data_IF_145993225749
#
_entry.id   IF_145993225749
#
_cell.length_a   1.000
_cell.length_b   1.000
_cell.length_c   1.000
_cell.angle_alpha   90.00
_cell.angle_beta   90.00
_cell.angle_gamma   90.00
#
_symmetry.space_group_name_H-M   'P 1'
#
loop_
_entity.id
_entity.type
_entity.pdbx_description
1 polymer ?
#
# COMPACT_ATOMS: atom_id res chain seq x y z
N UNK A 1 27.29 -48.51 -1.29
CA UNK A 1 26.07 -49.69 -0.44
C UNK A 1 25.69 -48.68 0.80
N UNK A 2 24.10 -48.17 0.50
CA UNK A 2 22.83 -48.67 -0.04
C UNK A 2 22.01 -47.62 -1.06
N UNK A 3 21.30 -47.76 -1.85
CA UNK A 3 19.89 -48.14 -2.39
C UNK A 3 19.31 -47.96 -1.20
N UNK A 4 17.41 -47.74 -1.39
CA UNK A 4 17.05 -47.22 -2.66
C UNK A 4 15.41 -46.66 -2.14
N UNK A 5 14.69 -45.80 -2.46
CA UNK A 5 13.28 -45.75 -3.49
C UNK A 5 12.53 -45.10 -2.71
N UNK A 6 11.06 -45.07 -3.51
CA UNK A 6 9.96 -44.16 -3.44
C UNK A 6 9.83 -42.91 -3.87
N UNK A 7 9.61 -42.56 -5.08
CA UNK A 7 8.66 -42.17 -5.81
C UNK A 7 7.63 -42.48 -5.36
N UNK A 8 6.24 -41.82 -5.16
CA UNK A 8 4.92 -41.76 -5.91
C UNK A 8 3.70 -41.15 -4.62
N UNK A 9 3.70 -40.01 -5.15
CA UNK A 9 2.13 -39.69 -4.89
C UNK A 9 1.93 -38.28 -5.90
N UNK A 10 1.29 -38.54 -7.62
CA UNK A 10 0.33 -37.68 -8.27
C UNK A 10 -1.11 -38.17 -7.60
N UNK A 11 -2.48 -37.20 -7.47
CA UNK A 11 -3.30 -37.67 -7.97
C UNK A 11 -4.41 -36.93 -6.89
N UNK A 12 -4.91 -35.90 -6.96
CA UNK A 12 -6.55 -35.11 -7.50
C UNK A 12 -7.28 -35.01 -6.60
N UNK A 13 -7.13 -34.13 -6.69
CA UNK A 13 -8.78 -33.27 -6.07
C UNK A 13 -9.36 -32.36 -7.07
N UNK A 14 -10.04 -32.07 -8.06
CA UNK A 14 -10.93 -31.38 -8.97
C UNK A 14 -11.78 -30.84 -7.14
N UNK A 15 -12.35 -30.09 -7.95
CA UNK A 15 -13.49 -29.49 -8.45
C UNK A 15 -14.38 -28.36 -8.25
N UNK A 16 -14.58 -27.48 -9.51
CA UNK A 16 -15.46 -26.54 -10.07
C UNK A 16 -16.19 -26.42 -9.12
N UNK A 17 -16.91 -25.40 -8.64
CA UNK A 17 -18.54 -24.73 -7.98
C UNK A 17 -19.04 -23.68 -8.86
N UNK A 18 -19.70 -24.06 -9.96
CA UNK A 18 -20.37 -22.76 -10.36
C UNK A 18 -22.02 -22.90 -10.18
N UNK A 19 -22.33 -22.11 -9.04
CA UNK A 19 -23.62 -21.74 -8.73
C UNK A 19 -24.24 -20.31 -9.16
N UNK A 20 -24.64 -20.26 -10.64
CA UNK A 20 -26.31 -20.05 -11.06
C UNK A 20 -26.49 -18.44 -10.04
N UNK A 21 -26.59 -17.75 -10.86
CA UNK A 21 -27.71 -16.43 -11.37
C UNK A 21 -29.68 -17.38 -11.39
N UNK A 22 -29.96 -16.61 -10.56
CA UNK A 22 -31.74 -17.05 -11.03
C UNK A 22 -32.60 -15.84 -10.89
N UNK A 23 -33.41 -15.03 -12.14
CA UNK A 23 -34.05 -14.35 -11.93
C UNK A 23 -35.37 -14.25 -11.83
N UNK A 24 -36.16 -13.93 -11.26
CA UNK A 24 -37.41 -14.01 -10.96
C UNK A 24 -38.31 -12.58 -10.48
N UNK A 25 -38.56 -11.35 -10.88
CA UNK A 25 -40.05 -11.57 -12.14
C UNK A 25 -41.31 -11.68 -11.49
N UNK A 26 -41.76 -10.60 -11.49
CA UNK A 26 -42.97 -9.86 -11.96
C UNK A 26 -44.29 -10.45 -10.45
N UNK A 27 -45.00 -9.35 -10.65
CA UNK A 27 -46.38 -9.44 -10.09
C UNK A 27 -46.99 -8.11 -9.20
N UNK A 28 -48.19 -8.12 -10.25
CA UNK A 28 -49.26 -6.66 -10.02
C UNK A 28 -50.63 -7.30 -9.37
N UNK A 29 -51.34 -6.39 -8.76
CA UNK A 29 -52.33 -6.48 -8.25
C UNK A 29 -52.81 -6.66 -6.91
N UNK A 30 -53.38 -5.74 -6.32
CA UNK A 30 -54.67 -5.22 -5.75
C UNK A 30 -55.35 -6.40 -5.02
N UNK A 31 -56.52 -5.65 -4.11
CA UNK A 31 -57.09 -4.89 -3.80
C UNK A 31 -57.87 -4.86 -2.21
N UNK A 32 -58.03 -3.70 -1.59
CA UNK A 32 -59.41 -3.44 -0.81
C UNK A 32 -59.06 -4.40 0.08
N UNK A 33 -59.85 -3.22 1.49
CA UNK A 33 -61.18 -3.22 2.85
C UNK A 33 -60.47 -4.21 4.14
N UNK A 34 -60.01 -2.90 4.84
CA UNK A 34 -60.90 -3.02 6.02
C UNK A 34 -60.76 -1.87 6.76
N UNK A 35 -61.49 -0.98 6.77
CA UNK A 35 -61.79 -0.07 8.28
C UNK A 35 -62.09 -0.85 9.35
N UNK A 36 -61.15 -0.02 10.65
CA UNK A 36 -61.64 -0.15 12.16
C UNK A 36 -60.28 0.17 12.79
N UNK A 37 -60.80 1.51 13.34
CA UNK A 37 -59.82 2.00 14.20
C UNK A 37 -59.12 1.66 15.73
N UNK A 38 -58.30 2.14 16.34
CA UNK A 38 -58.12 2.14 17.77
C UNK A 38 -56.70 2.57 17.73
N UNK A 39 -56.49 3.43 18.70
CA UNK A 39 -55.19 4.03 19.43
C UNK A 39 -54.01 4.15 18.57
N UNK A 40 -53.99 5.54 18.58
CA UNK A 40 -52.46 6.34 18.79
C UNK A 40 -51.40 5.69 20.09
N UNK A 41 -50.84 5.00 20.33
CA UNK A 41 -49.65 4.15 21.00
C UNK A 41 -48.43 5.55 20.49
N UNK A 42 -48.16 6.51 20.69
CA UNK A 42 -47.07 7.07 20.82
C UNK A 42 -46.09 6.22 21.33
N UNK A 43 -45.60 5.57 20.53
CA UNK A 43 -44.23 5.03 20.90
C UNK A 43 -42.94 6.19 20.95
N UNK A 44 -43.02 7.04 21.89
CA UNK A 44 -41.39 7.55 22.28
C UNK A 44 -40.46 6.71 21.38
N UNK A 45 -40.34 7.17 20.31
CA UNK A 45 -38.63 7.05 19.18
C UNK A 45 -37.55 8.06 20.09
N UNK A 46 -37.20 7.23 21.09
CA UNK A 46 -35.80 7.72 21.52
C UNK A 46 -35.05 8.12 20.58
N UNK A 47 -34.59 9.46 20.71
CA UNK A 47 -33.86 9.50 19.53
C UNK A 47 -32.27 8.74 19.47
N UNK A 48 -32.10 7.74 18.64
CA UNK A 48 -30.94 7.29 18.30
C UNK A 48 -29.93 8.31 17.67
N UNK A 49 -28.63 8.75 18.72
CA UNK A 49 -27.68 9.57 18.54
C UNK A 49 -27.47 9.68 16.88
N UNK A 50 -27.47 9.84 16.03
CA UNK A 50 -26.90 10.11 15.03
C UNK A 50 -25.45 9.58 15.14
N UNK A 51 -24.71 8.96 14.90
CA UNK A 51 -23.60 8.91 14.47
C UNK A 51 -23.64 9.31 13.00
N UNK A 52 -23.28 10.64 13.09
CA UNK A 52 -22.79 11.47 11.62
C UNK A 52 -21.78 10.75 11.38
N UNK A 53 -21.40 10.62 10.35
CA UNK A 53 -20.20 10.22 9.07
C UNK A 53 -19.12 11.15 9.67
N UNK A 54 -18.18 10.86 10.34
CA UNK A 54 -17.69 11.62 10.63
C UNK A 54 -16.78 12.76 9.21
N UNK A 55 -17.43 13.96 8.68
CA UNK A 55 -16.63 14.47 7.44
C UNK A 55 -15.15 14.77 7.76
N UNK A 56 -14.69 14.14 6.20
CA UNK A 56 -13.14 14.05 6.00
C UNK A 56 -12.75 15.59 6.84
N UNK A 57 -11.87 15.55 8.31
CA UNK A 57 -11.36 16.93 8.56
C UNK A 57 -11.28 18.11 7.92
N UNK A 58 -11.41 19.13 7.51
CA UNK A 58 -11.34 20.79 6.78
C UNK A 58 -9.47 20.88 6.94
N UNK A 59 -9.33 21.38 5.83
CA UNK A 59 -7.67 21.07 5.81
C UNK A 59 -7.00 22.03 6.92
N UNK A 60 -7.83 22.97 7.43
CA UNK A 60 -6.93 23.43 8.60
C UNK A 60 -7.08 23.03 9.84
N UNK A 61 -7.89 21.67 9.92
CA UNK A 61 -7.88 21.09 10.97
C UNK A 61 -6.37 20.10 10.82
N UNK A 62 -6.60 19.19 9.58
CA UNK A 62 -5.86 18.58 9.39
C UNK A 62 -4.46 18.50 9.68
N UNK A 63 -4.41 20.38 9.59
CA UNK A 63 -2.79 21.03 9.78
C UNK A 63 -2.60 21.01 10.99
N UNK A 64 -3.59 21.65 11.82
CA UNK A 64 -3.04 21.26 13.01
C UNK A 64 -3.08 20.44 13.86
N UNK A 65 -3.88 18.93 14.07
CA UNK A 65 -3.93 17.93 14.23
C UNK A 65 -2.31 17.43 13.71
N UNK A 66 -1.79 17.31 12.62
CA UNK A 66 -0.23 17.01 12.35
C UNK A 66 0.44 18.17 13.01
N UNK A 67 0.33 19.44 13.33
CA UNK A 67 1.37 20.27 14.26
C UNK A 67 1.38 19.47 15.53
N UNK A 68 0.22 19.12 16.03
CA UNK A 68 0.10 18.31 17.45
C UNK A 68 0.93 17.23 17.76
N UNK A 69 0.73 16.44 16.45
CA UNK A 69 0.85 15.02 16.34
C UNK A 69 1.32 14.53 15.57
N UNK A 70 1.45 14.48 14.55
CA UNK A 70 1.87 13.76 13.14
C UNK A 70 3.02 14.10 13.32
N UNK A 71 3.88 15.50 13.34
CA UNK A 71 5.18 16.01 13.09
C UNK A 71 5.87 15.24 13.48
N UNK A 72 5.53 14.63 15.15
CA UNK A 72 6.73 13.84 16.05
C UNK A 72 6.72 12.81 15.87
N UNK A 73 5.56 12.08 15.24
CA UNK A 73 5.82 10.67 14.32
C UNK A 73 6.42 10.60 12.93
N UNK A 74 6.87 11.64 12.50
CA UNK A 74 7.27 11.77 11.30
C UNK A 74 6.39 11.40 9.78
N UNK A 75 4.91 11.75 10.48
CA UNK A 75 3.99 11.82 9.03
C UNK A 75 4.29 12.86 7.97
N UNK A 76 4.45 12.57 6.94
CA UNK A 76 3.74 13.93 5.69
C UNK A 76 2.99 14.81 6.15
N UNK A 77 3.00 15.97 5.87
CA UNK A 77 2.35 16.86 6.17
C UNK A 77 0.88 16.72 5.29
N UNK A 78 -0.28 17.32 5.60
CA UNK A 78 -1.43 16.78 4.96
C UNK A 78 -1.45 17.80 3.26
N UNK A 79 -0.30 18.71 3.64
CA UNK A 79 -0.68 19.67 2.00
C UNK A 79 0.69 18.81 1.44
N UNK A 80 0.95 18.12 1.75
CA UNK A 80 2.40 17.46 1.07
C UNK A 80 1.81 16.52 -0.40
N UNK A 81 2.24 17.62 -1.40
CA UNK A 81 1.97 16.80 -2.90
C UNK A 81 2.63 15.44 -2.85
N UNK A 82 1.69 14.55 -3.79
CA UNK A 82 2.14 13.20 -4.96
C UNK A 82 3.25 13.20 -5.47
N UNK A 83 4.63 13.57 -5.18
CA UNK A 83 5.75 13.80 -6.56
C UNK A 83 7.07 12.96 -6.20
N UNK A 84 8.08 13.37 -7.29
CA UNK A 84 9.23 12.40 -7.10
C UNK A 84 9.67 13.26 -6.13
N UNK A 85 9.85 12.36 -4.97
CA UNK A 85 9.89 12.37 -3.53
C UNK A 85 12.08 12.59 -3.18
N UNK A 86 12.49 11.74 -4.53
CA UNK A 86 13.76 11.31 -4.15
C UNK A 86 14.57 13.19 -4.82
N UNK A 87 13.78 14.02 -6.07
CA UNK A 87 14.00 14.53 -6.62
C UNK A 87 13.85 16.71 -5.46
N UNK A 88 12.51 16.23 -4.68
CA UNK A 88 11.99 16.92 -3.88
C UNK A 88 13.43 16.70 -2.43
N UNK A 89 13.90 15.91 -2.74
CA UNK A 89 14.82 15.77 -1.26
C UNK A 89 16.12 16.28 -1.88
N UNK A 90 16.62 16.53 -2.92
CA UNK A 90 17.99 16.94 -3.68
C UNK A 90 18.69 15.15 -3.78
N UNK A 91 18.20 14.66 -4.14
CA UNK A 91 18.53 13.57 -3.71
C UNK A 91 18.24 12.16 -4.71
N UNK A 92 18.16 12.74 -6.03
CA UNK A 92 17.65 12.14 -7.73
C UNK A 92 19.53 11.90 -8.05
N UNK A 93 19.68 10.54 -8.21
CA UNK A 93 20.60 10.31 -9.11
C UNK A 93 20.01 10.62 -10.78
N UNK A 94 20.68 10.49 -11.27
CA UNK A 94 20.53 11.30 -12.91
C UNK A 94 20.26 10.04 -13.34
N UNK A 95 20.85 8.54 -13.37
CA UNK A 95 20.45 7.17 -13.63
C UNK A 95 19.37 6.80 -13.51
N UNK A 96 18.53 7.53 -12.17
CA UNK A 96 17.48 6.99 -11.97
C UNK A 96 15.96 7.40 -12.93
N UNK A 97 15.58 6.90 -13.11
CA UNK A 97 14.08 7.21 -13.89
C UNK A 97 12.96 7.03 -13.08
N UNK A 98 12.12 8.62 -13.47
CA UNK A 98 10.90 8.06 -12.16
C UNK A 98 9.55 7.78 -12.69
N UNK A 99 8.86 6.96 -12.43
CA UNK A 99 7.15 6.63 -13.05
C UNK A 99 6.39 7.11 -12.72
N UNK A 100 6.34 8.53 -11.56
CA UNK A 100 5.49 8.75 -10.94
C UNK A 100 5.05 8.44 -9.77
N UNK A 101 4.09 9.17 -9.02
CA UNK A 101 3.73 8.89 -7.72
C UNK A 101 1.82 8.40 -7.64
N UNK A 102 1.93 7.61 -6.71
CA UNK A 102 0.68 7.02 -6.28
C UNK A 102 -0.01 7.84 -4.83
N UNK A 103 -1.35 8.33 -4.92
CA UNK A 103 -1.62 8.56 -3.42
C UNK A 103 -3.30 7.77 -3.00
N UNK A 104 -2.73 6.70 -1.72
CA UNK A 104 -4.00 6.63 -1.77
C UNK A 104 -4.75 7.07 -0.57
N UNK A 105 -5.93 7.91 -1.10
CA UNK A 105 -6.40 8.76 0.33
C UNK A 105 -7.74 7.75 1.28
N UNK A 106 -8.11 6.47 0.66
CA UNK A 106 -9.03 5.79 1.15
C UNK A 106 -8.72 5.03 1.74
N UNK A 107 -7.20 4.24 2.18
CA UNK A 107 -6.36 3.57 3.00
C UNK A 107 -6.65 4.81 4.39
N UNK A 108 -6.65 3.88 5.60
CA UNK A 108 -6.37 4.49 6.83
C UNK A 108 -5.10 5.40 7.52
N UNK A 109 -4.37 5.12 6.23
CA UNK A 109 -2.54 5.24 6.84
C UNK A 109 -2.04 6.56 5.72
N UNK A 110 -3.37 6.38 4.82
CA UNK A 110 -3.13 7.30 3.71
C UNK A 110 -1.61 7.48 3.09
N UNK A 111 -1.27 6.57 2.50
CA UNK A 111 -0.09 6.66 1.78
C UNK A 111 0.09 7.07 0.46
N UNK A 112 1.38 7.42 0.57
CA UNK A 112 1.94 8.08 -0.98
C UNK A 112 3.12 6.96 -1.34
N UNK A 113 3.37 6.90 -2.10
CA UNK A 113 4.45 6.11 -3.17
C UNK A 113 4.66 6.60 -4.22
N UNK A 114 6.26 7.25 -4.32
CA UNK A 114 6.95 7.70 -5.53
C UNK A 114 7.52 6.27 -6.20
N UNK A 115 7.15 5.97 -7.41
CA UNK A 115 8.38 4.52 -7.88
C UNK A 115 9.15 5.42 -8.95
N UNK A 116 10.13 4.33 -8.99
CA UNK A 116 11.86 4.58 -9.94
C UNK A 116 11.23 3.36 -10.31
N UNK A 117 12.41 3.30 -11.76
CA UNK A 117 13.33 2.55 -12.09
C UNK A 117 15.16 3.04 -12.54
N UNK A 118 15.61 1.48 -12.31
CA UNK A 118 16.70 1.78 -12.24
C UNK A 118 17.09 0.36 -13.39
N UNK A 119 18.44 0.52 -14.31
CA UNK A 119 18.63 -0.05 -15.14
C UNK A 119 19.52 -1.11 -14.66
N UNK A 120 19.39 -2.62 -15.02
CA UNK A 120 20.74 -3.37 -14.06
C UNK A 120 21.81 -3.15 -14.47
N UNK A 121 22.41 -2.52 -15.33
CA UNK A 121 24.01 -1.59 -15.31
C UNK A 121 24.01 -0.79 -14.54
N UNK A 122 23.45 -0.02 -13.55
CA UNK A 122 23.46 0.53 -12.59
C UNK A 122 22.65 0.01 -11.17
N UNK A 123 22.14 -1.19 -10.92
CA UNK A 123 21.64 -1.63 -9.72
C UNK A 123 22.70 -1.71 -8.68
N UNK A 124 23.89 -2.40 -9.33
CA UNK A 124 24.76 -1.80 -7.97
C UNK A 124 24.83 -0.83 -7.60
N UNK A 125 25.60 0.34 -8.49
CA UNK A 125 25.85 1.62 -8.38
C UNK A 125 24.48 2.36 -7.72
N UNK A 126 23.17 2.10 -7.69
CA UNK A 126 21.97 2.76 -6.52
C UNK A 126 21.71 2.14 -5.32
N UNK A 127 22.22 0.48 -5.52
CA UNK A 127 22.57 -0.35 -4.26
C UNK A 127 23.35 0.46 -2.83
N UNK A 128 24.82 0.77 -3.77
CA UNK A 128 25.43 1.51 -2.96
C UNK A 128 25.37 3.33 -2.75
N UNK A 129 24.26 3.63 -3.39
CA UNK A 129 23.72 4.90 -3.30
C UNK A 129 22.91 5.20 -2.00
N UNK A 130 21.98 4.30 -2.04
CA UNK A 130 21.32 4.13 -1.04
C UNK A 130 21.30 3.88 0.33
N UNK A 131 22.55 3.27 0.28
CA UNK A 131 23.35 2.86 1.45
C UNK A 131 24.52 4.00 1.89
N UNK A 132 24.76 4.95 1.22
CA UNK A 132 25.58 6.12 1.27
C UNK A 132 24.00 7.32 2.11
N UNK A 133 23.27 7.36 1.00
CA UNK A 133 22.27 8.39 1.43
C UNK A 133 21.46 8.37 2.17
N UNK A 134 21.15 7.22 2.27
CA UNK A 134 20.23 6.98 3.52
C UNK A 134 20.53 5.85 4.64
N UNK A 135 21.59 5.19 4.20
CA UNK A 135 21.96 4.17 5.11
C UNK A 135 21.48 2.53 5.20
N UNK A 136 20.77 2.64 4.08
CA UNK A 136 19.92 1.14 3.38
C UNK A 136 20.93 -0.09 3.80
N UNK A 137 20.78 -1.08 4.23
CA UNK A 137 21.53 -1.96 4.31
C UNK A 137 21.82 -2.55 3.08
N UNK A 138 22.57 -3.42 2.05
CA UNK A 138 22.85 -4.28 0.86
C UNK A 138 21.72 -5.50 0.91
N UNK A 139 20.96 -4.99 -0.42
CA UNK A 139 19.77 -5.99 -0.65
C UNK A 139 20.21 -7.63 -0.59
N UNK A 140 19.31 -7.81 -0.16
CA UNK A 140 19.53 -10.16 -0.15
C UNK A 140 18.57 -10.53 -1.11
N UNK A 141 18.96 -11.73 -1.18
CA UNK A 141 18.31 -12.42 -2.29
C UNK A 141 17.68 -13.56 -1.73
N UNK A 142 16.36 -13.15 -1.23
CA UNK A 142 15.24 -13.82 -0.81
C UNK A 142 13.70 -14.61 -1.36
N UNK A 143 13.23 -15.57 -1.32
CA UNK A 143 12.37 -16.64 -2.36
C UNK A 143 13.15 -16.54 -4.06
N UNK A 144 12.77 -15.18 -4.26
CA UNK A 144 12.91 -15.54 -5.79
C UNK A 144 13.33 -14.05 -6.45
N UNK A 145 14.18 -13.10 -5.65
CA UNK A 145 14.33 -11.57 -5.85
C UNK A 145 15.29 -11.58 -4.90
N UNK A 146 16.26 -10.02 -5.44
CA UNK A 146 16.58 -9.00 -4.89
C UNK A 146 15.84 -8.37 -3.84
N UNK A 147 16.09 -8.01 -2.83
CA UNK A 147 15.70 -6.44 -2.22
C UNK A 147 15.98 -6.33 -0.92
N UNK A 148 15.88 -5.00 0.11
CA UNK A 148 15.97 -4.86 1.02
C UNK A 148 15.45 -5.97 2.14
N UNK A 149 15.82 -6.65 2.84
CA UNK A 149 14.90 -7.37 4.27
C UNK A 149 13.78 -6.48 4.97
N UNK A 150 12.90 -6.64 4.94
CA UNK A 150 11.49 -6.07 5.18
C UNK A 150 11.68 -5.04 5.43
N UNK A 151 10.72 -4.00 5.53
CA UNK A 151 10.58 -2.68 5.48
C UNK A 151 11.90 -1.66 5.68
N UNK A 152 11.94 -1.05 5.02
CA UNK A 152 13.69 -0.01 5.65
C UNK A 152 13.10 1.41 5.87
N UNK A 153 13.35 2.13 6.77
CA UNK A 153 12.85 3.74 6.95
C UNK A 153 13.64 4.45 7.43
N UNK A 154 13.55 5.33 6.73
CA UNK A 154 14.53 6.71 6.79
C UNK A 154 13.99 7.77 7.18
N UNK A 155 14.76 8.59 8.19
CA UNK A 155 14.19 9.91 8.93
C UNK A 155 14.92 11.34 8.17
N UNK A 156 14.67 12.17 7.71
CA UNK A 156 14.65 13.34 7.09
C UNK A 156 15.08 14.27 8.12
N UNK A 157 16.06 13.70 9.41
CA UNK A 157 16.99 14.42 10.04
C UNK A 157 15.51 14.83 11.46
N UNK A 158 16.16 15.59 12.55
CA UNK A 158 15.19 15.37 13.87
C UNK A 158 13.52 16.40 13.52
N UNK A 159 12.64 15.40 13.78
CA UNK A 159 11.16 15.78 13.14
C UNK A 159 11.01 16.01 11.94
N UNK A 160 11.80 15.53 10.92
CA UNK A 160 11.43 15.45 9.66
C UNK A 160 10.52 14.36 9.03
N UNK A 161 10.17 13.62 8.33
CA UNK A 161 9.41 12.83 7.71
C UNK A 161 9.69 11.60 7.31
N UNK A 162 9.39 10.18 8.23
CA UNK A 162 9.77 9.29 7.62
C UNK A 162 9.42 8.53 6.43
N UNK A 163 10.84 8.44 5.61
CA UNK A 163 10.37 7.63 4.35
C UNK A 163 10.60 5.95 4.61
N UNK A 164 9.59 5.82 4.22
CA UNK A 164 10.01 4.32 3.47
C UNK A 164 10.76 4.02 2.38
N UNK A 165 12.06 3.37 2.39
CA UNK A 165 12.99 3.46 0.92
C UNK A 165 13.05 1.82 1.35
N UNK A 166 12.33 1.52 -0.47
CA UNK A 166 12.92 -0.07 -0.99
C UNK A 166 13.31 -0.08 -2.29
N UNK A 167 14.39 -1.01 -2.41
CA UNK A 167 14.93 -1.55 -3.95
C UNK A 167 14.73 -2.75 -4.03
N UNK A 168 14.49 -3.36 -5.26
CA UNK A 168 14.56 -5.11 -5.19
C UNK A 168 13.45 -5.03 -6.98
N UNK A 169 13.90 -5.99 -7.02
CA UNK A 169 13.70 -7.17 -8.07
C UNK A 169 12.93 -8.98 -8.40
N UNK A 170 12.19 -8.59 -8.78
CA UNK A 170 11.70 -10.81 -8.95
C UNK A 170 12.74 -11.18 -9.65
N UNK A 171 13.47 -12.69 -9.63
CA UNK A 171 14.74 -12.67 -10.63
C UNK A 171 14.73 -14.03 -10.51
N UNK A 172 15.34 -14.95 -10.94
CA UNK A 172 16.23 -15.89 -11.12
C UNK A 172 17.98 -15.21 -10.28
N UNK A 173 18.71 -16.27 -9.18
CA UNK A 173 19.81 -16.05 -8.31
C UNK A 173 20.71 -15.62 -9.40
N UNK A 174 20.66 -14.26 -10.59
CA UNK A 174 21.70 -14.09 -11.16
C UNK A 174 22.83 -12.82 -10.04
N UNK A 175 24.02 -13.48 -10.03
CA UNK A 175 24.85 -12.43 -8.70
C UNK A 175 24.86 -11.31 -9.04
N UNK A 176 25.72 -10.44 -8.23
CA UNK A 176 25.54 -9.04 -8.38
C UNK A 176 26.42 -8.34 -9.18
N UNK A 177 27.16 -9.26 -9.86
CA UNK A 177 28.64 -8.96 -10.88
C UNK A 177 27.23 -9.12 -12.05
N UNK A 178 26.67 -9.77 -12.25
CA UNK A 178 25.93 -10.13 -13.18
C UNK A 178 24.19 -9.08 -13.61
N UNK A 179 24.14 -7.99 -12.65
CA UNK A 179 22.98 -7.40 -12.17
C UNK A 179 22.35 -6.74 -13.70
N UNK A 180 23.92 -6.65 -14.76
CA UNK A 180 23.66 -5.95 -16.05
C UNK A 180 22.55 -7.00 -16.68
N UNK A 181 22.43 -8.27 -16.57
CA UNK A 181 21.61 -9.16 -17.42
C UNK A 181 19.84 -9.14 -16.77
N UNK A 182 19.97 -8.19 -15.96
CA UNK A 182 18.33 -8.03 -15.17
C UNK A 182 17.94 -6.49 -15.80
N UNK A 183 16.40 -6.51 -16.75
CA UNK A 183 16.38 -5.68 -17.42
C UNK A 183 15.98 -4.40 -16.70
N UNK A 184 15.67 -4.07 -15.21
CA UNK A 184 15.26 -3.07 -14.86
C UNK A 184 15.46 -3.95 -13.12
N UNK A 185 15.69 -2.97 -11.84
CA UNK A 185 15.05 -2.76 -10.65
C UNK A 185 14.04 -1.71 -10.32
N UNK A 186 13.12 -1.93 -9.38
CA UNK A 186 12.19 -1.20 -8.83
C UNK A 186 12.49 -0.44 -7.86
N UNK A 187 12.66 1.27 -7.70
CA UNK A 187 12.63 1.39 -6.27
C UNK A 187 11.40 2.13 -6.27
N UNK A 188 11.54 2.33 -4.84
CA UNK A 188 10.11 3.05 -3.98
C UNK A 188 10.42 4.05 -2.98
N UNK A 189 9.54 4.74 -2.91
CA UNK A 189 9.59 5.93 -1.80
C UNK A 189 8.35 6.39 -1.25
N UNK A 190 7.79 6.00 -0.02
CA UNK A 190 6.61 6.25 0.75
C UNK A 190 6.98 6.92 1.79
N UNK A 191 5.61 7.47 1.86
CA UNK A 191 5.23 8.16 3.45
C UNK A 191 3.91 7.62 3.69
N UNK A 192 3.80 7.81 4.89
CA UNK A 192 2.21 7.86 5.70
C UNK A 192 1.48 9.52 6.05
N UNK A 193 0.68 9.48 5.86
CA UNK A 193 -0.13 11.23 6.12
C UNK A 193 -0.90 10.46 7.06
N UNK A 194 -1.15 9.66 7.54
CA UNK A 194 -1.81 9.14 9.28
C UNK A 194 -1.29 8.06 9.91
N UNK A 195 -1.08 8.09 11.00
CA UNK A 195 -0.46 7.08 12.02
C UNK A 195 -2.01 5.92 11.81
N UNK A 196 -1.16 4.28 11.88
CA UNK A 196 -1.91 3.62 12.16
C UNK A 196 -2.68 3.35 13.69
#
# INVERSE_FOLDING_TARGET
MAERDAADRRSDIGDAVNLRRKPFGLGRAVLLLCLLGLADAAVARTPVPDLAPTLAPAPADALADWNAHGRAEGLARPDTPCQDFLQALGKKPDYVEYLGCEQDDDSYIQPMEARYRVSGDAAAKMEAYLGQAFGMPPLEYVCCGWGNRGPFFWHDGPGGVNYEVSMGVETLRIPREQWGEIPSFNVRIGVIRKSP
#
